data_IF_671537533380
#
_entry.id   IF_671537533380
#
_cell.length_a   1.000
_cell.length_b   1.000
_cell.length_c   1.000
_cell.angle_alpha   90.00
_cell.angle_beta   90.00
_cell.angle_gamma   90.00
#
_symmetry.space_group_name_H-M   'P 1'
#
loop_
_entity.id
_entity.type
_entity.pdbx_description
1 polymer ?
#
# COMPACT_ATOMS: atom_id res chain seq x y z
N UNK A 1 20.41 8.55 -12.92
CA UNK A 1 19.64 9.62 -12.39
C UNK A 1 18.09 10.18 -13.49
N UNK A 2 18.71 10.04 -14.77
CA UNK A 2 17.30 9.75 -15.76
C UNK A 2 16.58 9.10 -15.66
N UNK A 3 16.76 7.91 -15.28
CA UNK A 3 15.59 7.07 -14.67
C UNK A 3 14.94 7.68 -13.28
N UNK A 4 15.66 7.41 -12.39
CA UNK A 4 14.93 7.89 -10.90
C UNK A 4 13.82 9.12 -11.22
N UNK A 5 14.69 10.50 -12.36
CA UNK A 5 13.70 11.62 -12.61
C UNK A 5 12.35 11.07 -13.14
N UNK A 6 12.38 10.33 -14.08
CA UNK A 6 11.05 9.60 -14.93
C UNK A 6 10.52 9.45 -13.84
N UNK A 7 10.88 7.97 -12.98
CA UNK A 7 9.74 7.39 -12.27
C UNK A 7 9.70 8.82 -11.20
N UNK A 8 10.14 9.52 -10.25
CA UNK A 8 9.62 10.34 -9.57
C UNK A 8 8.20 11.17 -10.13
N UNK A 9 8.78 11.59 -11.69
CA UNK A 9 7.41 12.21 -12.44
C UNK A 9 6.61 11.08 -12.53
N UNK A 10 6.61 10.21 -12.84
CA UNK A 10 5.50 8.99 -13.02
C UNK A 10 4.81 8.96 -12.06
N UNK A 11 5.37 8.96 -10.75
CA UNK A 11 4.35 8.18 -9.31
C UNK A 11 4.50 9.33 -9.15
N UNK A 12 4.14 10.93 -9.32
CA UNK A 12 3.32 12.17 -8.69
C UNK A 12 2.26 12.39 -9.85
N UNK A 13 1.69 11.47 -10.69
CA UNK A 13 0.70 11.48 -11.53
C UNK A 13 -0.81 10.85 -10.83
N UNK A 14 -1.56 11.61 -10.14
CA UNK A 14 -2.50 11.93 -9.43
C UNK A 14 -3.98 11.86 -9.88
N UNK A 15 -4.60 11.90 -11.16
CA UNK A 15 -5.50 12.11 -11.36
C UNK A 15 -6.76 11.14 -11.14
N UNK A 16 -7.54 11.48 -10.01
CA UNK A 16 -8.43 10.18 -9.08
C UNK A 16 -9.30 11.10 -8.58
N UNK A 17 -10.77 10.40 -8.39
CA UNK A 17 -11.80 11.04 -7.89
C UNK A 17 -11.61 11.57 -6.70
N UNK A 18 -10.38 10.67 -5.46
CA UNK A 18 -10.05 11.00 -4.17
C UNK A 18 -9.24 12.10 -4.40
N UNK A 19 -8.64 12.56 -5.46
CA UNK A 19 -7.84 13.67 -5.20
C UNK A 19 -8.74 15.18 -5.74
N UNK A 20 -9.82 15.05 -6.60
CA UNK A 20 -10.26 15.88 -7.04
C UNK A 20 -11.14 16.28 -5.46
N UNK A 21 -11.99 15.40 -4.98
CA UNK A 21 -12.27 15.88 -3.69
C UNK A 21 -11.67 16.42 -2.60
N UNK A 22 -10.23 16.23 -2.54
CA UNK A 22 -9.35 16.61 -1.44
C UNK A 22 -9.09 17.65 -1.62
N UNK A 23 -9.38 18.33 -3.09
CA UNK A 23 -8.67 19.67 -3.90
C UNK A 23 -10.40 20.58 -3.52
N UNK A 24 -11.69 20.21 -3.28
CA UNK A 24 -12.73 20.71 -3.20
C UNK A 24 -13.87 20.61 -3.77
N UNK A 25 -13.62 19.48 -4.83
CA UNK A 25 -14.74 19.07 -5.79
C UNK A 25 -15.57 18.25 -4.93
N UNK A 26 -16.66 18.28 -4.02
CA UNK A 26 -17.15 17.98 -3.43
C UNK A 26 -18.17 16.37 -4.44
N UNK A 27 -18.27 17.16 -5.56
CA UNK A 27 -19.04 15.92 -6.26
C UNK A 27 -18.11 15.22 -6.92
N UNK A 28 -16.83 15.02 -6.33
CA UNK A 28 -16.24 14.02 -7.16
C UNK A 28 -16.02 12.87 -6.98
N UNK A 29 -16.43 12.35 -5.59
CA UNK A 29 -16.86 11.16 -4.59
C UNK A 29 -18.29 11.02 -4.73
N UNK A 30 -18.30 9.91 -5.06
CA UNK A 30 -19.77 9.32 -4.19
C UNK A 30 -20.28 9.11 -2.76
N UNK A 31 -21.19 9.19 -2.62
CA UNK A 31 -21.83 9.14 -1.25
C UNK A 31 -21.16 7.42 -0.44
N UNK A 32 -21.63 6.57 -1.08
CA UNK A 32 -20.75 5.17 -0.83
C UNK A 32 -19.47 5.44 -0.69
N UNK A 33 -18.56 6.00 -1.61
CA UNK A 33 -17.08 6.59 -1.48
C UNK A 33 -16.56 7.38 -0.29
N UNK A 34 -17.41 8.39 0.26
CA UNK A 34 -17.44 9.10 1.44
C UNK A 34 -17.85 8.23 2.64
N UNK A 35 -18.46 7.14 2.67
CA UNK A 35 -19.24 6.01 3.62
C UNK A 35 -17.62 5.41 4.25
N UNK A 36 -16.85 5.08 2.88
CA UNK A 36 -15.99 4.44 2.48
C UNK A 36 -14.82 4.76 3.30
N UNK A 37 -14.61 6.05 2.74
CA UNK A 37 -13.61 7.46 3.20
C UNK A 37 -13.58 7.69 5.31
N UNK A 38 -15.04 7.42 5.78
CA UNK A 38 -15.18 7.52 7.07
C UNK A 38 -14.46 6.33 7.84
N UNK A 39 -14.73 4.99 7.26
CA UNK A 39 -14.50 3.78 7.83
C UNK A 39 -13.16 3.66 7.73
N UNK A 40 -12.45 3.90 6.54
CA UNK A 40 -11.09 3.84 6.28
C UNK A 40 -10.32 4.75 7.20
N UNK A 41 -10.19 6.02 7.58
CA UNK A 41 -9.80 6.82 8.44
C UNK A 41 -10.35 6.46 9.97
N UNK A 42 -11.41 5.86 9.72
CA UNK A 42 -12.17 5.82 11.80
C UNK A 42 -12.38 4.30 12.00
N UNK A 43 -13.48 4.03 12.01
CA UNK A 43 -13.23 2.69 12.80
C UNK A 43 -12.57 1.21 12.33
N UNK A 44 -12.17 1.17 10.99
CA UNK A 44 -11.21 0.08 10.19
C UNK A 44 -9.98 0.44 10.26
N UNK A 45 -9.82 1.40 11.13
CA UNK A 45 -8.14 2.29 10.97
C UNK A 45 -7.30 1.87 9.77
N UNK A 46 -7.57 1.65 9.12
CA UNK A 46 -6.70 1.34 7.91
C UNK A 46 -5.69 2.67 7.56
N UNK A 47 -5.81 3.61 8.03
CA UNK A 47 -5.11 5.14 7.77
C UNK A 47 -4.25 5.20 8.98
N UNK A 48 -4.08 3.72 9.65
CA UNK A 48 -2.56 4.03 10.96
C UNK A 48 -1.30 3.87 10.12
N UNK A 49 -1.71 3.12 8.71
CA UNK A 49 -0.80 2.66 7.95
C UNK A 49 -0.43 3.28 7.21
N UNK A 50 -1.91 3.61 6.31
CA UNK A 50 -2.28 3.75 4.98
C UNK A 50 -2.73 5.34 4.98
N UNK A 51 -1.56 6.46 4.87
CA UNK A 51 -1.76 7.46 5.34
C UNK A 51 -1.50 8.34 4.49
N UNK A 52 -1.05 10.19 4.31
CA UNK A 52 -0.57 11.03 3.41
C UNK A 52 -0.98 11.11 2.19
N UNK A 53 0.10 11.66 1.29
CA UNK A 53 -1.08 11.63 -0.09
C UNK A 53 -0.46 10.57 -0.91
N UNK A 54 0.22 9.31 -0.49
CA UNK A 54 0.13 8.07 -0.97
C UNK A 54 -0.97 6.92 -0.59
N UNK A 55 -1.50 7.52 0.46
CA UNK A 55 -2.02 6.18 1.64
C UNK A 55 -0.90 5.02 1.65
N UNK A 56 -0.08 5.68 2.55
CA UNK A 56 1.15 4.84 2.89
C UNK A 56 1.82 5.93 3.90
N UNK A 57 2.88 5.20 5.04
CA UNK A 57 3.32 5.72 5.96
C UNK A 57 4.71 5.33 5.40
N UNK A 58 4.59 4.37 4.38
CA UNK A 58 6.25 3.67 4.33
C UNK A 58 6.97 2.78 5.14
N UNK A 59 6.54 2.50 6.69
CA UNK A 59 7.00 1.97 7.38
C UNK A 59 6.39 0.20 7.46
N UNK A 60 7.16 -0.46 8.21
CA UNK A 60 7.60 -1.79 7.92
C UNK A 60 6.23 -2.51 8.77
N UNK A 61 5.47 -3.32 8.64
CA UNK A 61 4.55 -3.89 9.58
C UNK A 61 4.23 -5.33 8.93
N UNK A 62 3.89 -6.56 10.23
CA UNK A 62 4.04 -7.64 10.15
C UNK A 62 2.08 -7.79 10.29
N UNK A 63 1.53 -8.01 9.19
CA UNK A 63 -0.15 -8.41 8.93
C UNK A 63 -0.17 -9.92 9.05
N UNK A 64 0.66 -10.44 9.03
CA UNK A 64 0.62 -12.40 8.83
C UNK A 64 -0.12 -12.73 8.23
N UNK A 65 -0.04 -11.70 6.70
CA UNK A 65 -0.72 -12.41 5.47
C UNK A 65 0.40 -13.56 4.93
N UNK A 66 -0.60 -14.94 4.55
CA UNK A 66 0.17 -16.28 4.68
C UNK A 66 0.95 -16.61 3.49
N UNK A 67 2.42 -16.46 3.54
CA UNK A 67 2.79 -17.01 2.26
C UNK A 67 2.42 -18.19 1.89
N UNK A 68 1.71 -17.76 0.65
CA UNK A 68 1.25 -18.79 -0.78
C UNK A 68 2.55 -18.73 -1.92
N UNK A 69 2.93 -19.66 -2.43
CA UNK A 69 3.99 -20.04 -2.70
C UNK A 69 4.92 -19.86 -2.72
N UNK A 70 6.37 -19.61 -3.66
CA UNK A 70 7.59 -19.44 -2.88
C UNK A 70 8.12 -17.84 -2.41
N UNK A 71 8.94 -17.94 -1.42
CA UNK A 71 9.22 -16.45 -0.47
C UNK A 71 10.31 -16.28 -1.48
N UNK A 72 10.99 -15.11 -1.00
CA UNK A 72 11.80 -14.36 -1.95
C UNK A 72 13.33 -15.38 -2.21
N UNK A 73 13.78 -14.87 -3.46
CA UNK A 73 14.77 -15.85 -3.89
C UNK A 73 14.51 -17.54 -4.06
N UNK A 74 12.79 -17.55 -3.58
CA UNK A 74 12.58 -18.82 -4.35
C UNK A 74 12.71 -19.92 -2.67
N UNK A 75 13.02 -19.56 -1.71
CA UNK A 75 13.24 -19.86 -0.30
C UNK A 75 11.16 -20.44 0.21
N UNK A 76 11.13 -21.32 1.15
CA UNK A 76 9.67 -21.66 1.54
C UNK A 76 8.79 -20.42 1.77
N UNK A 77 9.65 -19.36 2.29
CA UNK A 77 8.78 -18.46 3.10
C UNK A 77 9.50 -16.95 2.73
N UNK A 78 8.86 -15.79 2.55
CA UNK A 78 9.41 -14.71 2.57
C UNK A 78 9.43 -13.80 4.01
N UNK A 79 10.47 -13.73 4.44
CA UNK A 79 10.61 -12.83 5.90
C UNK A 79 10.79 -11.69 5.70
N UNK A 80 10.42 -10.66 4.81
CA UNK A 80 10.41 -9.16 4.76
C UNK A 80 11.89 -8.38 5.37
N UNK A 81 11.40 -7.43 6.04
CA UNK A 81 12.90 -6.76 6.29
C UNK A 81 13.58 -7.69 7.10
N UNK A 82 13.15 -9.04 7.61
CA UNK A 82 14.57 -9.40 8.35
C UNK A 82 15.39 -10.18 7.46
N UNK A 83 14.90 -10.06 6.10
CA UNK A 83 16.34 -10.74 5.04
C UNK A 83 17.26 -9.71 5.08
N UNK A 84 16.82 -8.22 4.71
CA UNK A 84 18.02 -7.05 4.99
C UNK A 84 18.71 -6.67 6.35
N UNK A 85 18.19 -6.68 7.21
CA UNK A 85 17.97 -6.29 8.62
C UNK A 85 19.47 -7.91 9.39
N UNK A 86 19.21 -9.05 9.51
CA UNK A 86 19.28 -10.29 9.51
C UNK A 86 18.54 -10.58 11.08
N UNK A 87 17.83 -9.28 11.76
CA UNK A 87 17.22 -9.82 12.84
C UNK A 87 15.96 -10.34 12.95
N UNK A 88 15.89 -11.91 14.39
CA UNK A 88 14.28 -12.12 13.92
C UNK A 88 13.41 -11.66 14.47
N UNK A 89 13.73 -10.21 15.28
CA UNK A 89 12.56 -8.92 15.41
C UNK A 89 11.72 -8.32 14.14
N UNK A 90 12.48 -8.43 13.16
CA UNK A 90 11.85 -7.81 12.11
C UNK A 90 11.30 -9.06 11.16
N UNK A 91 11.02 -10.26 11.37
CA UNK A 91 10.28 -11.33 10.68
C UNK A 91 9.01 -10.75 10.34
N UNK A 92 8.78 -11.07 9.21
CA UNK A 92 7.52 -10.97 8.57
C UNK A 92 6.75 -9.61 8.60
N UNK A 93 7.84 -8.28 8.97
CA UNK A 93 7.58 -7.49 8.49
C UNK A 93 7.55 -7.19 6.86
N UNK A 94 6.90 -6.28 6.47
CA UNK A 94 6.60 -6.17 4.66
C UNK A 94 6.35 -4.09 4.93
N UNK A 95 6.71 -3.23 4.06
CA UNK A 95 6.61 -1.78 3.76
C UNK A 95 5.33 -1.92 3.75
N UNK A 96 4.41 -0.50 3.98
CA UNK A 96 3.28 -0.55 3.25
C UNK A 96 2.95 -0.19 2.11
N UNK A 97 2.57 -0.65 1.07
CA UNK A 97 2.56 0.01 -0.12
C UNK A 97 1.84 1.10 -0.08
N UNK A 98 1.82 2.16 -1.08
CA UNK A 98 0.86 2.85 -1.29
C UNK A 98 -0.31 1.94 -2.31
N UNK A 99 -1.50 2.73 -1.87
CA UNK A 99 -3.06 2.35 -1.94
C UNK A 99 -3.24 3.17 -3.44
N UNK A 100 -2.86 4.18 -3.46
CA UNK A 100 -2.55 4.98 -5.20
C UNK A 100 -2.39 4.11 -6.43
N UNK A 101 -4.05 3.74 -7.47
CA UNK A 101 -4.17 2.95 -7.76
C UNK A 101 -4.11 1.49 -7.69
N UNK A 102 -4.36 1.24 -6.35
CA UNK A 102 -4.70 -0.61 -5.82
C UNK A 102 -5.68 -1.06 -6.56
N UNK A 103 -6.90 -0.61 -7.42
CA UNK A 103 -7.68 -1.34 -8.08
C UNK A 103 -7.02 -1.92 -8.83
N UNK A 104 -6.04 -1.25 -9.95
CA UNK A 104 -5.24 -1.65 -11.18
C UNK A 104 -4.33 -2.68 -10.78
N UNK A 105 -3.64 -3.00 -9.50
CA UNK A 105 -2.42 -3.71 -9.10
C UNK A 105 -2.34 -4.73 -8.59
N UNK A 106 -3.86 -5.96 -8.72
CA UNK A 106 -3.56 -6.83 -8.11
C UNK A 106 -3.01 -7.83 -8.78
N UNK A 107 -2.85 -9.50 -8.51
CA UNK A 107 -2.77 -9.65 -7.37
C UNK A 107 -2.42 -8.99 -6.04
N UNK A 108 -2.63 -9.13 -5.13
CA UNK A 108 -2.34 -8.26 -3.83
C UNK A 108 -1.43 -9.19 -2.80
N UNK A 109 -0.76 -8.53 -2.34
CA UNK A 109 0.00 -8.47 -0.57
C UNK A 109 1.46 -9.22 -1.59
N UNK A 110 2.68 -8.94 -0.24
CA UNK A 110 3.55 -9.47 -0.98
C UNK A 110 3.86 -11.08 -1.92
N UNK A 111 3.50 -11.72 -1.80
CA UNK A 111 3.16 -13.03 -2.51
C UNK A 111 2.20 -12.60 -3.52
N UNK A 112 1.44 -12.24 -3.84
CA UNK A 112 0.77 -11.84 -4.85
C UNK A 112 -0.73 -13.55 -5.35
N UNK A 113 -1.25 -13.78 -3.52
CA UNK A 113 -1.88 -14.86 -3.89
C UNK A 113 -3.10 -14.17 -3.82
N UNK A 114 -3.72 -13.03 -3.39
CA UNK A 114 -5.36 -12.62 -3.62
C UNK A 114 -5.99 -11.70 -4.64
N UNK A 115 -6.44 -12.36 -5.19
CA UNK A 115 -7.31 -11.36 -6.14
C UNK A 115 -8.65 -10.97 -5.98
#
# INVERSE_FOLDING_TARGET
RAIAAYEASAFAKFDSPLQSYLQGDDGALTDPAKRGGLLFTGAARCANCHDGPLLSDFDHHALAVPQLGPGAGGEPDDRGLALETGTTADDYRFRTPPLINVELTGPYFHSGAFQ
#
